data_IF_454696739467
#
_entry.id   IF_454696739467
#
_cell.length_a   1.000
_cell.length_b   1.000
_cell.length_c   1.000
_cell.angle_alpha   90.00
_cell.angle_beta   90.00
_cell.angle_gamma   90.00
#
_symmetry.space_group_name_H-M   'P 1'
#
loop_
_entity.id
_entity.type
_entity.pdbx_description
1 polymer ?
#
# COMPACT_ATOMS: atom_id res chain seq x y z
N UNK A 1 -69.39 34.65 16.26
CA UNK A 1 -67.44 33.75 16.74
C UNK A 1 -67.26 32.79 15.91
N UNK A 2 -66.89 32.43 15.21
CA UNK A 2 -66.12 30.53 14.98
C UNK A 2 -64.87 30.30 15.91
N UNK A 3 -65.20 29.18 16.59
CA UNK A 3 -64.43 28.45 17.22
C UNK A 3 -63.33 27.45 16.22
N UNK A 4 -62.08 28.42 16.28
CA UNK A 4 -61.68 27.20 15.04
C UNK A 4 -61.27 26.23 15.49
N UNK A 5 -61.33 24.94 14.95
CA UNK A 5 -61.05 22.96 15.57
C UNK A 5 -59.75 23.47 15.61
N UNK A 6 -59.23 23.23 16.46
CA UNK A 6 -57.89 22.64 16.77
C UNK A 6 -57.43 20.83 16.21
N UNK A 7 -56.35 20.74 15.29
CA UNK A 7 -56.14 19.87 15.26
C UNK A 7 -56.17 18.36 14.98
N UNK A 8 -56.58 17.57 14.59
CA UNK A 8 -56.80 16.28 15.00
C UNK A 8 -55.61 16.02 15.37
N UNK A 9 -55.35 15.00 17.49
CA UNK A 9 -54.30 14.63 17.73
C UNK A 9 -53.25 13.44 17.03
N UNK A 10 -54.04 12.95 15.81
CA UNK A 10 -53.11 11.99 15.29
C UNK A 10 -52.14 12.84 13.90
N UNK A 11 -52.11 13.97 13.83
CA UNK A 11 -51.58 14.68 13.11
C UNK A 11 -50.15 15.24 13.62
N UNK A 12 -50.30 15.47 15.20
CA UNK A 12 -49.39 16.21 16.11
C UNK A 12 -48.37 15.17 16.01
N UNK A 13 -49.24 13.57 16.53
CA UNK A 13 -48.03 12.68 16.21
C UNK A 13 -47.46 11.91 15.02
N UNK A 14 -47.83 12.34 14.47
CA UNK A 14 -47.37 11.88 12.70
C UNK A 14 -46.39 13.10 12.51
N UNK A 15 -45.95 14.30 13.05
CA UNK A 15 -45.40 15.34 12.90
C UNK A 15 -44.63 15.40 14.02
N UNK A 16 -44.71 14.58 15.29
CA UNK A 16 -43.72 14.00 16.43
C UNK A 16 -42.51 12.57 15.46
N UNK A 17 -43.15 11.52 14.94
CA UNK A 17 -42.87 10.72 14.21
C UNK A 17 -41.41 10.93 13.61
N UNK A 18 -42.11 11.94 12.28
CA UNK A 18 -41.61 12.32 11.49
C UNK A 18 -40.00 13.29 11.86
N UNK A 19 -40.29 14.05 13.06
CA UNK A 19 -38.60 14.53 13.24
C UNK A 19 -37.77 14.01 14.28
N UNK A 20 -38.37 12.70 14.85
CA UNK A 20 -37.48 11.79 15.58
C UNK A 20 -36.55 10.72 14.33
N UNK A 21 -37.45 10.61 13.33
CA UNK A 21 -36.56 9.71 12.16
C UNK A 21 -35.81 11.17 11.37
N UNK A 22 -36.35 12.23 11.29
CA UNK A 22 -34.91 13.19 10.47
C UNK A 22 -33.56 13.36 11.35
N UNK A 23 -34.11 13.40 12.72
CA UNK A 23 -32.64 13.39 13.86
C UNK A 23 -31.82 11.82 14.14
N UNK A 24 -32.50 11.01 13.70
CA UNK A 24 -32.26 9.52 13.51
C UNK A 24 -31.44 9.15 12.12
N UNK A 25 -31.51 10.29 11.15
CA UNK A 25 -30.12 10.15 9.71
C UNK A 25 -29.11 10.96 10.15
N UNK A 26 -28.58 10.11 11.53
CA UNK A 26 -26.97 10.60 11.61
C UNK A 26 -26.68 9.62 10.65
N UNK A 27 -25.74 10.30 9.62
CA UNK A 27 -24.72 9.68 8.60
C UNK A 27 -23.74 8.63 9.38
N UNK A 28 -23.89 7.57 9.58
CA UNK A 28 -22.69 6.57 10.24
C UNK A 28 -21.09 6.88 9.61
N UNK A 29 -20.42 7.38 10.06
CA UNK A 29 -19.00 7.73 9.67
C UNK A 29 -18.21 6.66 9.43
N UNK A 30 -18.93 6.07 7.91
CA UNK A 30 -18.12 5.16 7.47
C UNK A 30 -16.36 5.32 7.41
N UNK A 31 -15.86 5.10 8.18
CA UNK A 31 -14.02 4.94 7.24
C UNK A 31 -14.10 4.24 6.30
N UNK A 32 -14.14 4.85 5.30
CA UNK A 32 -13.21 4.20 3.90
C UNK A 32 -12.71 3.06 4.61
N UNK A 33 -12.47 2.05 3.64
CA UNK A 33 -11.49 1.08 4.32
C UNK A 33 -10.13 1.81 3.37
N UNK A 34 -8.52 1.64 3.99
CA UNK A 34 -7.67 2.17 3.74
C UNK A 34 -7.38 1.81 2.37
N UNK A 35 -7.30 2.72 1.58
CA UNK A 35 -7.13 2.03 -0.04
C UNK A 35 -5.44 1.75 -0.24
N UNK A 36 -5.93 0.28 -0.34
CA UNK A 36 -4.16 0.09 0.25
C UNK A 36 -3.77 -0.19 -1.44
N UNK A 37 -2.88 -0.28 -1.65
CA UNK A 37 -2.28 -0.66 -2.87
C UNK A 37 -1.93 -1.87 -3.16
N UNK A 38 -2.09 -3.08 -4.31
CA UNK A 38 -2.38 -4.40 -3.95
C UNK A 38 -0.61 -4.68 -4.61
N UNK A 39 0.05 -4.97 -3.62
CA UNK A 39 1.16 -5.09 -3.97
C UNK A 39 1.39 -6.62 -4.93
N UNK A 40 2.02 -6.58 -5.94
CA UNK A 40 2.42 -8.11 -6.41
C UNK A 40 3.71 -8.82 -5.60
N UNK A 41 3.23 -9.74 -5.12
CA UNK A 41 3.91 -10.65 -5.33
C UNK A 41 5.20 -11.05 -5.27
N UNK A 42 6.23 -11.72 -5.01
CA UNK A 42 7.55 -12.09 -5.76
C UNK A 42 7.65 -13.24 -6.50
N UNK A 43 6.34 -14.64 -6.32
CA UNK A 43 5.69 -15.17 -7.06
C UNK A 43 5.44 -14.55 -8.68
N UNK A 44 4.59 -13.52 -8.44
CA UNK A 44 4.01 -12.80 -9.65
C UNK A 44 4.54 -12.37 -10.23
N UNK A 45 5.70 -12.27 -10.04
CA UNK A 45 6.81 -11.45 -11.43
C UNK A 45 7.24 -12.35 -11.24
N UNK A 46 7.52 -13.73 -11.05
CA UNK A 46 8.33 -14.50 -11.36
C UNK A 46 10.19 -14.59 -10.32
N UNK A 47 10.01 -14.06 -9.23
CA UNK A 47 11.26 -14.09 -8.65
C UNK A 47 11.69 -15.44 -7.76
N UNK A 48 13.13 -15.43 -7.50
CA UNK A 48 13.42 -16.50 -6.93
C UNK A 48 13.27 -16.50 -5.31
N UNK A 49 13.32 -17.78 -4.53
CA UNK A 49 13.48 -17.62 -3.28
C UNK A 49 14.42 -16.95 -3.22
N UNK A 50 14.45 -15.94 -1.08
CA UNK A 50 15.45 -15.85 -0.37
C UNK A 50 16.40 -16.78 -0.45
N UNK A 51 17.52 -16.88 -0.12
CA UNK A 51 18.54 -17.93 0.00
C UNK A 51 19.28 -17.56 1.61
N UNK A 52 18.41 -16.62 2.31
CA UNK A 52 18.47 -16.39 3.75
C UNK A 52 17.99 -15.38 4.70
N UNK A 53 16.69 -15.88 5.34
CA UNK A 53 15.95 -14.96 6.06
C UNK A 53 16.53 -14.34 7.21
N UNK A 54 16.23 -13.09 7.54
CA UNK A 54 16.30 -12.48 8.91
C UNK A 54 14.99 -11.48 9.10
N UNK A 55 14.63 -11.62 10.10
CA UNK A 55 13.28 -10.75 10.59
C UNK A 55 13.63 -9.56 10.97
N UNK A 56 12.86 -8.70 10.60
CA UNK A 56 13.31 -7.39 11.50
C UNK A 56 12.39 -7.15 12.46
N UNK A 57 12.50 -6.15 13.59
CA UNK A 57 11.75 -5.76 15.10
C UNK A 57 11.04 -5.22 14.62
N UNK A 58 9.48 -5.00 14.59
CA UNK A 58 8.33 -4.36 14.63
C UNK A 58 8.07 -3.39 15.58
N UNK A 59 7.41 -2.24 15.77
CA UNK A 59 7.08 -1.68 14.44
C UNK A 59 8.75 -1.17 13.63
N UNK A 60 8.81 -0.98 12.34
CA UNK A 60 9.71 -0.61 12.04
C UNK A 60 9.56 1.09 12.00
N UNK A 61 10.84 2.19 12.01
CA UNK A 61 10.86 3.51 12.63
C UNK A 61 11.13 4.06 11.20
N UNK A 62 11.75 3.19 10.58
CA UNK A 62 12.58 4.24 8.92
C UNK A 62 12.33 3.65 7.71
N UNK A 63 12.09 4.58 6.83
CA UNK A 63 11.85 4.03 5.16
C UNK A 63 12.93 5.07 4.69
N UNK A 64 13.77 4.11 3.74
CA UNK A 64 14.50 4.41 3.15
C UNK A 64 14.36 4.80 0.96
N UNK A 65 14.32 6.07 1.04
CA UNK A 65 13.70 6.17 -0.41
C UNK A 65 14.89 5.95 -1.33
N UNK A 66 15.17 5.20 -2.71
CA UNK A 66 16.20 4.79 -3.55
C UNK A 66 15.63 5.08 -4.99
N UNK A 67 16.15 4.69 -5.90
CA UNK A 67 16.05 4.69 -7.56
C UNK A 67 17.06 3.75 -7.67
N UNK A 68 16.43 2.83 -8.59
CA UNK A 68 17.45 1.50 -9.30
C UNK A 68 18.27 1.92 -9.93
N UNK A 69 18.68 2.82 -10.76
CA UNK A 69 19.43 3.30 -11.77
C UNK A 69 19.66 2.83 -12.65
N UNK A 70 18.02 1.59 -13.04
CA UNK A 70 18.18 0.67 -14.61
C UNK A 70 17.23 1.90 -15.17
N UNK A 71 16.92 1.27 -16.65
CA UNK A 71 15.81 1.80 -17.28
C UNK A 71 14.65 1.55 -16.55
N UNK A 72 13.51 2.51 -16.96
CA UNK A 72 12.01 2.80 -16.77
C UNK A 72 11.53 1.60 -16.85
N UNK A 73 10.66 1.59 -16.06
CA UNK A 73 9.56 0.05 -16.55
C UNK A 73 7.69 0.41 -16.51
N UNK A 74 7.02 -0.22 -17.34
CA UNK A 74 5.61 -0.46 -17.32
C UNK A 74 4.70 -1.41 -17.83
N UNK A 75 4.25 -2.00 -16.56
CA UNK A 75 3.66 -2.97 -16.73
C UNK A 75 4.56 -3.73 -16.41
N UNK A 76 3.75 -5.21 -16.21
CA UNK A 76 4.09 -6.35 -15.08
C UNK A 76 5.05 -7.01 -16.10
N UNK A 77 5.08 -7.54 -17.49
CA UNK A 77 5.43 -8.17 -18.04
C UNK A 77 7.61 -7.39 -18.15
N UNK A 78 7.33 -6.44 -18.12
CA UNK A 78 8.85 -5.21 -18.40
C UNK A 78 9.39 -5.02 -17.38
N UNK A 79 8.61 -4.84 -16.16
CA UNK A 79 9.01 -4.72 -14.73
C UNK A 79 9.19 -5.86 -14.21
N UNK A 80 8.61 -7.34 -14.18
CA UNK A 80 9.22 -8.57 -14.01
C UNK A 80 10.37 -9.01 -14.40
N UNK A 81 11.04 -8.84 -15.73
CA UNK A 81 12.31 -8.92 -16.63
C UNK A 81 13.01 -8.00 -15.80
N UNK A 82 13.21 -6.70 -15.75
CA UNK A 82 14.13 -6.19 -14.90
C UNK A 82 14.24 -6.67 -13.20
N UNK A 83 13.19 -6.94 -12.79
CA UNK A 83 13.39 -7.37 -11.48
C UNK A 83 14.01 -8.74 -11.27
N UNK A 84 14.00 -9.40 -12.59
CA UNK A 84 14.95 -11.06 -12.53
C UNK A 84 15.85 -10.98 -12.17
N UNK A 85 16.30 -9.90 -13.31
CA UNK A 85 18.04 -9.60 -13.51
C UNK A 85 18.06 -8.96 -12.67
N UNK A 86 17.69 -8.27 -11.86
CA UNK A 86 18.18 -7.28 -10.63
C UNK A 86 18.69 -8.22 -9.74
N UNK A 87 17.67 -9.41 -9.01
CA UNK A 87 17.48 -10.07 -8.55
C UNK A 87 19.00 -11.07 -8.63
N UNK A 88 18.77 -11.48 -9.69
CA UNK A 88 19.78 -12.23 -10.02
C UNK A 88 21.24 -12.14 -9.76
N UNK A 89 21.46 -10.42 -10.19
CA UNK A 89 22.68 -9.76 -9.94
C UNK A 89 22.83 -9.91 -8.77
N UNK A 90 21.96 -9.12 -7.61
CA UNK A 90 22.09 -9.19 -6.09
C UNK A 90 22.47 -10.48 -5.54
N UNK A 91 22.01 -11.58 -6.02
CA UNK A 91 22.38 -12.99 -5.47
C UNK A 91 23.57 -13.68 -5.55
N UNK A 92 23.77 -13.49 -7.19
CA UNK A 92 24.84 -13.92 -7.64
C UNK A 92 26.25 -12.96 -7.63
N UNK A 93 26.32 -11.86 -8.33
CA UNK A 93 26.72 -10.89 -8.41
C UNK A 93 27.59 -10.09 -6.56
N UNK A 94 26.46 -9.88 -6.16
CA UNK A 94 26.52 -9.10 -4.93
C UNK A 94 26.36 -9.91 -3.50
N UNK A 95 26.50 -11.40 -3.75
CA UNK A 95 26.13 -12.14 -2.39
C UNK A 95 25.29 -12.31 -1.38
N UNK A 96 23.61 -11.30 -2.15
CA UNK A 96 23.03 -10.44 -1.19
C UNK A 96 22.09 -11.78 -0.83
N UNK A 97 21.49 -12.29 -0.03
CA UNK A 97 20.32 -13.37 0.16
C UNK A 97 18.69 -12.92 -0.25
N UNK A 98 18.64 -11.90 -1.38
CA UNK A 98 17.69 -11.04 -2.07
C UNK A 98 17.78 -10.32 -2.60
N UNK A 99 16.82 -9.54 -3.78
CA UNK A 99 16.87 -8.39 -3.80
C UNK A 99 16.97 -7.57 -2.97
N UNK A 100 18.45 -6.35 -2.59
CA UNK A 100 18.45 -5.91 -1.91
C UNK A 100 17.30 -4.65 -1.22
N UNK A 101 16.17 -3.83 -1.92
CA UNK A 101 15.01 -3.60 -1.49
C UNK A 101 14.14 -4.89 -1.27
N UNK A 102 13.13 -3.56 -0.34
CA UNK A 102 11.71 -4.56 0.23
C UNK A 102 10.82 -4.27 -0.83
N UNK A 103 10.69 -2.90 -1.35
CA UNK A 103 9.70 -2.67 -2.14
C UNK A 103 10.35 -2.01 -3.45
N UNK A 104 9.69 -2.24 -4.93
CA UNK A 104 10.10 -1.29 -6.02
C UNK A 104 8.43 -0.72 -6.53
N UNK A 105 8.81 0.17 -6.86
CA UNK A 105 7.42 0.95 -7.59
C UNK A 105 8.09 1.13 -9.23
N UNK A 106 7.11 0.76 -9.91
CA UNK A 106 6.97 0.62 -11.76
C UNK A 106 6.60 2.34 -12.06
N UNK A 107 6.80 2.61 -13.52
CA UNK A 107 6.02 4.18 -13.38
C UNK A 107 4.56 3.90 -13.87
N UNK A 108 4.12 2.49 -13.82
CA UNK A 108 2.52 2.17 -13.92
C UNK A 108 1.88 2.55 -12.64
N UNK A 109 2.86 2.56 -11.77
CA UNK A 109 2.28 2.88 -9.60
C UNK A 109 1.99 1.76 -9.06
N UNK A 110 2.51 0.61 -9.88
CA UNK A 110 2.08 -0.54 -9.19
C UNK A 110 3.76 -1.25 -8.54
N UNK A 111 3.04 -1.83 -7.14
CA UNK A 111 4.11 -1.83 -6.11
C UNK A 111 4.98 -3.24 -6.10
N UNK A 112 5.65 -3.37 -6.00
CA UNK A 112 6.29 -4.71 -6.51
C UNK A 112 7.32 -5.27 -4.88
N UNK A 113 7.30 -6.48 -4.53
CA UNK A 113 7.48 -6.87 -3.76
C UNK A 113 9.22 -7.47 -3.87
N UNK A 114 10.25 -7.08 -3.20
CA UNK A 114 11.00 -7.61 -3.40
C UNK A 114 11.60 -8.53 -1.97
N UNK A 115 12.53 -8.24 -0.80
CA UNK A 115 13.02 -8.85 0.00
C UNK A 115 11.29 -8.61 1.01
N UNK A 116 10.57 -7.50 0.74
CA UNK A 116 8.93 -7.67 1.57
C UNK A 116 9.12 -7.34 2.88
N UNK A 117 7.63 -7.46 3.58
CA UNK A 117 7.76 -6.67 5.18
C UNK A 117 8.15 -7.43 6.02
N UNK A 118 9.22 -6.66 7.08
CA UNK A 118 9.70 -7.48 8.19
C UNK A 118 10.77 -8.21 8.41
N UNK A 119 11.41 -8.62 6.62
CA UNK A 119 12.78 -8.69 6.50
C UNK A 119 13.68 -7.95 6.09
N UNK A 120 15.09 -8.52 6.49
CA UNK A 120 15.73 -7.05 6.66
C UNK A 120 16.84 -7.87 5.11
N UNK A 121 16.64 -6.35 4.52
CA UNK A 121 17.19 -6.15 2.97
C UNK A 121 18.69 -6.04 3.08
N UNK A 122 19.36 -5.52 2.03
CA UNK A 122 20.83 -5.02 1.23
C UNK A 122 20.51 -3.62 1.23
N UNK A 123 19.25 -2.67 1.19
CA UNK A 123 19.94 -1.61 0.31
C UNK A 123 20.64 -0.30 1.22
N UNK A 124 20.95 -0.60 2.56
CA UNK A 124 21.46 1.01 3.16
C UNK A 124 22.23 0.11 4.28
N UNK A 125 23.65 0.37 4.57
CA UNK A 125 24.34 0.38 5.01
C UNK A 125 23.81 0.96 6.76
N UNK A 126 23.54 0.32 7.91
CA UNK A 126 23.33 0.98 9.43
C UNK A 126 21.69 0.86 9.04
N UNK A 127 21.07 0.63 8.29
CA UNK A 127 19.28 0.86 7.96
C UNK A 127 18.49 -0.04 7.56
N UNK A 128 19.13 -1.13 7.39
CA UNK A 128 18.70 -2.59 6.71
C UNK A 128 18.04 -3.54 7.91
N UNK A 129 18.56 -3.81 8.90
CA UNK A 129 18.17 -4.26 10.20
C UNK A 129 16.51 -3.24 10.60
N UNK A 130 16.46 -2.10 10.88
CA UNK A 130 15.67 -1.29 11.57
C UNK A 130 14.34 0.03 10.60
N UNK A 131 14.73 -0.71 8.55
CA UNK A 131 14.02 0.26 8.14
C UNK A 131 13.52 -0.70 6.86
N UNK A 132 12.43 0.04 6.13
CA UNK A 132 12.04 -0.25 4.93
C UNK A 132 12.85 0.53 3.57
N UNK A 133 13.69 -0.48 2.34
CA UNK A 133 13.73 0.27 1.52
C UNK A 133 12.98 0.49 0.31
N UNK A 134 11.97 1.50 -0.08
CA UNK A 134 11.40 1.65 -1.14
C UNK A 134 12.30 1.81 -2.65
N UNK A 135 12.48 1.52 -3.57
CA UNK A 135 13.24 1.77 -4.92
C UNK A 135 11.96 2.19 -5.83
N UNK A 136 12.41 2.98 -6.87
CA UNK A 136 11.64 3.99 -7.98
C UNK A 136 12.39 3.68 -9.11
N UNK A 137 11.73 2.96 -10.02
CA UNK A 137 12.05 3.14 -11.48
C UNK A 137 13.10 4.65 -11.58
N UNK A 138 13.93 4.41 -12.36
CA UNK A 138 14.56 5.92 -13.05
C UNK A 138 13.59 6.42 -14.03
N UNK A 139 13.22 7.30 -13.63
CA UNK A 139 12.51 7.86 -15.02
C UNK A 139 13.90 8.98 -15.60
N UNK A 140 13.53 8.86 -16.93
CA UNK A 140 14.64 9.55 -17.92
C UNK A 140 14.45 10.86 -17.71
N UNK A 141 14.63 12.10 -17.60
CA UNK A 141 14.01 13.13 -17.99
C UNK A 141 14.57 13.80 -19.63
N UNK A 142 13.80 13.78 -20.76
CA UNK A 142 13.93 13.55 -21.76
C UNK A 142 14.31 15.79 -21.97
#
# INVERSE_FOLDING_TARGET
MQTVRFGSPWIMAIGLVLLVALVSAGKSRQRSPANCPTIKLKRQWGGKPSSGLHYQVRPIRYVVIHHTVTGECSGLLKCAEILQNMQAYHQNELDYNDISYNFLIGNDGVVYEGTGWGLRGAHTYGYNAIGTGISLYRQLCG
#
